data_IF_624552770407
#
_entry.id   IF_624552770407
#
_cell.length_a   1.000
_cell.length_b   1.000
_cell.length_c   1.000
_cell.angle_alpha   90.00
_cell.angle_beta   90.00
_cell.angle_gamma   90.00
#
_symmetry.space_group_name_H-M   'P 1'
#
loop_
_entity.id
_entity.type
_entity.pdbx_description
1 polymer ?
#
# COMPACT_ATOMS: atom_id res chain seq x y z
N UNK A 1 12.40 1.43 10.77
CA UNK A 1 11.66 0.02 10.99
C UNK A 1 10.05 0.53 10.90
N UNK A 2 9.40 0.35 10.54
CA UNK A 2 7.66 0.12 10.34
C UNK A 2 7.36 -0.31 11.92
N UNK A 3 6.91 0.45 12.19
CA UNK A 3 6.81 0.11 13.33
C UNK A 3 5.56 -0.69 14.07
N UNK A 4 5.79 -2.15 13.77
CA UNK A 4 4.76 -2.87 14.21
C UNK A 4 3.92 -3.19 15.46
N UNK A 5 2.62 -2.45 15.46
CA UNK A 5 1.80 -2.65 16.32
C UNK A 5 1.03 -3.90 16.71
N UNK A 6 1.36 -4.30 17.99
CA UNK A 6 0.35 -5.65 18.27
C UNK A 6 -0.87 -5.03 18.60
N UNK A 7 -2.05 -5.84 17.86
CA UNK A 7 -3.36 -5.44 17.88
C UNK A 7 -3.99 -6.59 18.11
N UNK A 8 -5.35 -6.93 18.50
CA UNK A 8 -6.23 -7.50 18.56
C UNK A 8 -7.06 -7.31 17.35
N UNK A 9 -7.21 -8.21 16.22
CA UNK A 9 -7.55 -8.43 14.62
C UNK A 9 -8.69 -9.05 15.02
N UNK A 10 -9.88 -9.18 14.40
CA UNK A 10 -11.40 -10.05 14.42
C UNK A 10 -11.21 -11.37 13.45
N UNK A 11 -11.37 -12.62 13.44
CA UNK A 11 -10.48 -13.71 13.24
C UNK A 11 -10.56 -13.71 11.20
N UNK A 12 -12.03 -13.56 11.09
CA UNK A 12 -12.70 -13.48 9.69
C UNK A 12 -11.60 -12.21 9.14
N UNK A 13 -10.98 -11.02 9.91
CA UNK A 13 -10.83 -9.93 9.30
C UNK A 13 -9.58 -10.04 8.78
N UNK A 14 -8.68 -11.01 10.04
CA UNK A 14 -7.25 -11.95 9.70
C UNK A 14 -7.10 -12.80 8.80
N UNK A 15 -8.20 -13.92 8.53
CA UNK A 15 -7.98 -14.40 7.46
C UNK A 15 -8.19 -13.84 6.09
N UNK A 16 -8.91 -12.85 6.09
CA UNK A 16 -8.88 -12.24 4.31
C UNK A 16 -8.53 -11.15 4.41
N UNK A 17 -7.50 -10.40 5.51
CA UNK A 17 -6.43 -9.76 5.49
C UNK A 17 -4.63 -10.10 5.41
N UNK A 18 -4.92 -11.59 5.73
CA UNK A 18 -3.38 -12.09 6.01
C UNK A 18 -2.62 -11.20 5.63
N UNK A 19 -2.50 -11.07 4.49
CA UNK A 19 -0.95 -10.28 3.72
C UNK A 19 -0.79 -9.19 4.52
N UNK A 20 -1.84 -8.38 5.72
CA UNK A 20 -1.34 -7.07 6.86
C UNK A 20 -1.12 -7.61 7.58
N UNK A 21 -0.94 -9.42 7.70
CA UNK A 21 -0.36 -9.78 9.42
C UNK A 21 1.13 -10.38 8.99
N UNK A 22 2.16 -9.96 10.03
CA UNK A 22 3.73 -10.28 10.51
C UNK A 22 3.64 -11.14 11.06
N UNK A 23 2.96 -11.68 12.52
CA UNK A 23 2.56 -12.67 12.59
C UNK A 23 1.39 -12.69 13.55
N UNK A 24 0.94 -13.76 13.43
CA UNK A 24 -0.83 -14.29 14.38
C UNK A 24 0.17 -15.10 15.49
N UNK A 25 -0.59 -14.66 16.52
CA UNK A 25 -0.21 -15.22 18.07
C UNK A 25 -1.44 -15.81 18.29
N UNK A 26 -1.80 -15.84 20.12
CA UNK A 26 -3.05 -16.46 20.64
C UNK A 26 -4.63 -16.06 20.00
N UNK A 27 -5.24 -16.83 20.10
CA UNK A 27 -6.47 -16.41 20.07
C UNK A 27 -7.16 -16.38 21.14
N UNK A 28 -7.71 -15.09 21.31
CA UNK A 28 -9.18 -14.20 22.64
C UNK A 28 -9.70 -14.06 22.02
N UNK A 29 -10.82 -14.98 22.06
CA UNK A 29 -12.66 -15.09 22.20
C UNK A 29 -12.81 -15.24 20.43
N UNK A 30 -13.13 -13.81 19.89
CA UNK A 30 -13.68 -14.12 18.42
C UNK A 30 -12.44 -13.15 17.76
N UNK A 31 -11.14 -13.00 18.58
CA UNK A 31 -10.06 -12.46 17.89
C UNK A 31 -8.67 -12.78 17.96
N UNK A 32 -7.89 -12.81 17.05
CA UNK A 32 -6.27 -13.09 16.99
C UNK A 32 -5.20 -12.18 17.71
N UNK A 33 -4.49 -11.98 18.24
CA UNK A 33 -3.40 -10.84 18.72
C UNK A 33 -2.18 -11.49 17.61
N UNK A 34 -2.14 -10.22 17.08
CA UNK A 34 -1.65 -10.02 15.42
C UNK A 34 -0.51 -9.02 15.99
N UNK A 35 0.49 -9.02 15.14
CA UNK A 35 1.44 -7.69 14.22
C UNK A 35 1.27 -7.50 13.17
N UNK A 36 0.81 -6.02 13.00
CA UNK A 36 0.66 -5.63 11.99
C UNK A 36 1.17 -4.98 11.09
N UNK A 37 1.26 -5.20 9.51
CA UNK A 37 1.77 -3.74 8.64
C UNK A 37 0.96 -2.80 8.74
N UNK A 38 1.47 -1.76 9.00
CA UNK A 38 0.42 -0.69 9.07
C UNK A 38 0.68 0.41 8.21
N UNK A 39 -0.08 0.48 7.14
CA UNK A 39 0.10 1.28 6.06
C UNK A 39 -0.94 3.01 6.61
N UNK A 40 0.11 3.89 5.97
CA UNK A 40 -0.75 5.39 5.96
C UNK A 40 -1.36 5.38 4.94
N UNK A 41 -2.47 5.65 4.96
CA UNK A 41 -3.82 6.19 3.89
C UNK A 41 -2.76 7.11 2.83
N UNK A 42 -2.44 8.07 3.72
CA UNK A 42 -1.99 9.31 3.27
C UNK A 42 -0.80 9.28 2.50
N UNK A 43 0.05 8.02 2.77
CA UNK A 43 1.69 7.41 1.84
C UNK A 43 1.00 6.87 0.62
N UNK A 44 -0.10 6.27 0.84
CA UNK A 44 -0.81 5.27 -0.17
C UNK A 44 -1.39 6.41 -1.21
N UNK A 45 -2.02 7.26 -0.69
CA UNK A 45 -2.65 8.45 -1.47
C UNK A 45 -1.18 9.03 -2.63
N UNK A 46 -0.60 9.82 -2.03
CA UNK A 46 0.57 10.39 -2.50
C UNK A 46 1.51 9.47 -3.34
N UNK A 47 1.26 8.06 -3.19
CA UNK A 47 2.12 7.17 -4.13
C UNK A 47 1.07 7.09 -5.50
N UNK A 48 -0.54 6.65 -5.20
CA UNK A 48 -1.29 6.92 -6.19
C UNK A 48 -1.36 8.06 -7.17
N UNK A 49 -0.90 9.57 -6.27
CA UNK A 49 -1.67 11.17 -7.13
C UNK A 49 -0.83 11.34 -7.62
N UNK A 50 0.93 10.56 -7.97
CA UNK A 50 1.91 10.95 -8.38
C UNK A 50 1.69 10.21 -9.90
N UNK A 51 1.13 9.16 -10.07
CA UNK A 51 0.67 7.87 -11.16
C UNK A 51 -0.56 8.56 -11.60
N UNK A 52 -1.11 9.04 -11.26
CA UNK A 52 -2.80 9.64 -12.23
C UNK A 52 -2.41 10.38 -13.31
N UNK A 53 -1.66 11.21 -13.15
CA UNK A 53 -1.13 11.76 -14.68
C UNK A 53 -0.53 11.35 -15.40
N UNK A 54 0.69 10.45 -15.81
CA UNK A 54 2.31 9.93 -16.53
C UNK A 54 2.61 9.08 -15.77
N UNK A 55 3.15 7.72 -16.25
CA UNK A 55 3.89 6.45 -16.06
C UNK A 55 4.98 7.41 -15.45
N UNK A 56 5.52 6.90 -14.42
CA UNK A 56 7.06 6.82 -13.75
C UNK A 56 7.82 5.73 -13.41
N UNK A 57 9.02 6.41 -13.70
CA UNK A 57 10.17 5.42 -12.89
C UNK A 57 10.55 5.29 -12.16
N UNK A 58 10.83 3.77 -11.61
CA UNK A 58 11.16 3.53 -10.02
C UNK A 58 12.29 5.22 -9.46
N UNK A 59 12.80 5.80 -9.67
CA UNK A 59 13.63 7.43 -8.96
C UNK A 59 12.82 7.78 -9.12
N UNK A 60 11.89 8.23 -10.37
CA UNK A 60 11.06 9.58 -10.61
C UNK A 60 9.65 9.51 -9.35
N UNK A 61 9.61 7.99 -8.95
CA UNK A 61 8.04 7.69 -8.56
C UNK A 61 9.11 8.20 -6.73
N UNK A 62 10.26 7.37 -6.48
CA UNK A 62 10.41 7.49 -4.94
C UNK A 62 10.52 8.68 -5.11
N UNK A 63 11.61 10.33 -5.40
CA UNK A 63 11.04 11.49 -5.71
C UNK A 63 10.40 12.01 -5.21
N UNK A 64 9.56 11.95 -6.08
CA UNK A 64 7.75 12.90 -6.13
C UNK A 64 6.77 12.37 -5.50
N UNK A 65 6.98 11.18 -5.02
CA UNK A 65 6.19 10.71 -3.59
C UNK A 65 6.48 11.61 -2.05
N UNK A 66 7.63 11.69 -2.34
CA UNK A 66 8.25 12.19 -0.58
C UNK A 66 8.04 11.34 0.44
N UNK A 67 8.05 10.04 0.21
CA UNK A 67 8.21 9.19 1.23
C UNK A 67 9.72 8.88 1.58
N UNK A 68 10.09 9.51 2.87
CA UNK A 68 11.26 9.83 3.38
C UNK A 68 12.07 8.20 3.28
N UNK A 69 11.51 7.83 3.89
CA UNK A 69 12.16 6.01 4.13
C UNK A 69 12.24 5.23 3.10
N UNK A 70 13.50 4.70 2.42
CA UNK A 70 13.27 4.18 1.07
C UNK A 70 12.23 2.43 1.23
N UNK A 71 12.21 2.17 2.66
CA UNK A 71 12.03 0.25 3.09
C UNK A 71 10.72 0.70 3.43
N UNK A 72 10.14 2.16 3.42
CA UNK A 72 8.79 2.50 4.15
C UNK A 72 8.16 2.38 2.60
N UNK A 73 8.67 3.51 1.62
CA UNK A 73 8.42 3.48 -0.25
C UNK A 73 8.05 1.69 -0.47
N UNK A 74 9.40 1.38 -0.58
CA UNK A 74 9.00 -0.18 -1.23
C UNK A 74 7.82 -1.16 -0.83
N UNK A 75 7.76 -0.69 0.65
CA UNK A 75 6.71 -1.49 1.39
C UNK A 75 5.24 -0.69 0.60
N UNK A 76 4.75 0.36 0.81
CA UNK A 76 3.73 0.51 0.05
C UNK A 76 3.44 0.65 -1.93
N UNK A 77 4.81 0.56 -2.42
CA UNK A 77 5.16 0.32 -3.71
C UNK A 77 4.50 -1.54 -4.01
N UNK A 78 5.24 -2.24 -2.94
CA UNK A 78 4.91 -3.47 -3.61
C UNK A 78 3.34 -4.07 -3.08
N UNK A 79 2.90 -3.04 -1.73
CA UNK A 79 1.51 -3.17 -1.77
C UNK A 79 0.17 -2.78 -2.93
N UNK A 80 0.49 -1.46 -3.59
CA UNK A 80 -0.05 -0.92 -4.33
C UNK A 80 0.03 -1.74 -5.78
N UNK A 81 1.03 -2.67 -5.84
CA UNK A 81 1.63 -3.32 -7.13
C UNK A 81 0.70 -5.25 -6.70
N UNK A 82 0.73 -5.22 -5.38
CA UNK A 82 0.42 -6.39 -5.49
C UNK A 82 -1.73 -6.47 -5.02
N UNK A 83 -1.82 -5.28 -4.84
CA UNK A 83 -3.22 -4.87 -4.91
C UNK A 83 -3.61 -4.82 -6.02
N UNK A 84 -3.06 -4.62 -7.47
CA UNK A 84 -3.88 -4.36 -8.74
C UNK A 84 -3.85 -2.93 -8.64
N UNK A 85 -3.17 -1.89 -7.58
CA UNK A 85 -3.49 -0.16 -8.06
C UNK A 85 -2.75 0.10 -9.12
N UNK A 86 -1.67 -0.24 -8.70
CA UNK A 86 -0.20 -0.17 -10.05
C UNK A 86 0.09 -1.27 -10.73
N UNK A 87 0.71 -0.48 -11.80
CA UNK A 87 1.07 -1.63 -12.78
C UNK A 87 2.51 -1.31 -12.86
N UNK A 88 3.70 -2.49 -12.96
CA UNK A 88 4.85 -2.30 -13.40
C UNK A 88 5.03 -3.05 -14.61
N UNK A 89 5.86 -2.36 -15.36
CA UNK A 89 6.91 -2.76 -16.89
C UNK A 89 7.65 -2.35 -17.13
N UNK A 90 8.71 -3.55 -17.51
CA UNK A 90 10.28 -3.34 -18.03
C UNK A 90 10.24 -2.99 -19.20
N UNK A 91 11.20 -1.92 -19.18
CA UNK A 91 11.35 -1.23 -20.29
C UNK A 91 12.79 -0.83 -20.59
N UNK A 92 13.44 -1.48 -21.09
CA UNK A 92 14.98 -2.10 -21.17
C UNK A 92 15.63 -1.91 -19.85
N UNK A 93 16.29 -1.43 -19.45
CA UNK A 93 16.82 -0.97 -18.15
C UNK A 93 16.40 -0.84 -16.98
N UNK A 94 14.78 -0.02 -17.18
CA UNK A 94 14.46 0.64 -16.18
C UNK A 94 13.03 0.03 -15.96
N UNK A 95 12.48 0.31 -15.21
CA UNK A 95 10.67 -0.15 -14.39
C UNK A 95 10.08 1.05 -14.57
N UNK A 96 9.01 0.73 -15.17
CA UNK A 96 7.55 2.08 -15.74
C UNK A 96 6.61 1.81 -14.63
N UNK A 97 6.62 2.72 -13.52
CA UNK A 97 5.06 2.07 -12.79
C UNK A 97 3.94 3.39 -13.71
N UNK A 98 2.28 2.60 -13.60
CA UNK A 98 1.45 3.09 -13.99
C UNK A 98 0.21 2.91 -13.38
N UNK A 99 -0.42 4.11 -13.26
CA UNK A 99 -1.47 3.61 -12.30
C UNK A 99 -3.23 3.19 -13.08
N UNK A 100 -3.60 1.77 -12.48
CA UNK A 100 -4.66 1.01 -13.31
C UNK A 100 -5.78 1.47 -12.41
N UNK A 101 -6.98 0.80 -13.30
CA UNK A 101 -8.01 1.57 -13.10
C UNK A 101 -8.87 1.34 -11.89
N UNK A 102 -8.43 0.32 -11.23
CA UNK A 102 -8.61 0.14 -9.68
C UNK A 102 -7.57 0.83 -8.74
N UNK A 103 -6.78 1.57 -9.36
CA UNK A 103 -5.55 2.27 -8.73
C UNK A 103 -6.21 3.60 -8.80
N UNK A 104 -6.97 4.11 -9.20
CA UNK A 104 -7.81 5.04 -10.41
C UNK A 104 -9.05 5.39 -9.12
N UNK A 105 -9.81 4.30 -9.28
CA UNK A 105 -10.90 4.23 -8.33
C UNK A 105 -10.93 4.31 -6.79
N UNK A 106 -9.85 3.52 -6.54
CA UNK A 106 -9.59 3.71 -4.87
C UNK A 106 -8.86 5.18 -4.60
N UNK A 107 -8.43 5.93 -5.71
CA UNK A 107 -7.48 7.39 -5.49
C UNK A 107 -9.01 8.14 -5.34
N UNK A 108 -9.98 7.94 -6.28
CA UNK A 108 -10.71 8.82 -6.69
C UNK A 108 -12.14 8.83 -5.48
N UNK A 109 -12.43 7.79 -4.52
CA UNK A 109 -12.64 7.41 -3.29
C UNK A 109 -12.29 8.78 -2.25
N UNK A 110 -11.34 8.99 -2.48
CA UNK A 110 -10.57 10.29 -1.18
C UNK A 110 -10.88 11.63 -2.24
N UNK A 111 -10.40 12.06 -3.37
CA UNK A 111 -10.70 13.07 -4.25
C UNK A 111 -12.02 13.71 -4.37
N UNK A 112 -12.58 12.32 -4.49
CA UNK A 112 -14.18 13.30 -4.31
C UNK A 112 -14.70 13.07 -3.24
N UNK A 113 -14.59 13.87 -2.60
CA UNK A 113 -15.39 14.43 -1.08
C UNK A 113 -16.94 14.40 -1.65
N UNK A 114 -17.13 13.96 -1.25
CA UNK A 114 -19.46 13.84 -1.42
C UNK A 114 -19.23 15.16 -0.13
N UNK A 115 -19.80 15.82 -0.99
CA UNK A 115 -21.01 16.47 0.71
C UNK A 115 -21.81 15.50 0.85
#
# INVERSE_FOLDING_TARGET
MMKTRLTYVPIEVADQFDDFIITRAEQVLDAVKARTRDYSTLSLLKLLYQLRGNPLTFSNLYSKSKIRMKKSFLNYLRLCVDYNFIKKEPVGPNVIYSITDKGRTMLNLFINKGN
#
